data_IF_122737589217
#
_entry.id   IF_122737589217
#
_cell.length_a   1.000
_cell.length_b   1.000
_cell.length_c   1.000
_cell.angle_alpha   90.00
_cell.angle_beta   90.00
_cell.angle_gamma   90.00
#
_symmetry.space_group_name_H-M   'P 1'
#
loop_
_entity.id
_entity.type
_entity.pdbx_description
1 polymer ?
#
# COMPACT_ATOMS: atom_id res chain seq x y z
N UNK A 1 17.36 -5.89 -31.68
CA UNK A 1 15.98 -6.08 -31.07
C UNK A 1 15.56 -5.85 -29.61
N UNK A 2 15.25 -4.19 -29.66
CA UNK A 2 15.21 -4.18 -27.88
C UNK A 2 13.71 -3.70 -28.25
N UNK A 3 12.81 -4.27 -27.68
CA UNK A 3 11.13 -3.82 -27.69
C UNK A 3 10.35 -3.62 -26.13
N UNK A 4 11.00 -3.75 -25.04
CA UNK A 4 10.69 -4.04 -23.80
C UNK A 4 11.23 -3.21 -22.62
N UNK A 5 11.87 -2.36 -22.72
CA UNK A 5 12.18 -1.06 -21.92
C UNK A 5 11.93 -0.08 -21.75
N UNK A 6 10.04 0.07 -22.01
CA UNK A 6 9.58 0.97 -22.05
C UNK A 6 8.26 0.95 -21.23
N UNK A 7 8.11 0.19 -20.50
CA UNK A 7 6.99 0.08 -19.74
C UNK A 7 7.29 -0.70 -18.06
N UNK A 8 8.19 0.36 -17.42
CA UNK A 8 8.73 0.38 -15.74
C UNK A 8 9.35 1.59 -15.59
N UNK A 9 8.07 2.19 -14.59
CA UNK A 9 8.14 2.83 -13.50
C UNK A 9 6.99 4.01 -13.53
N UNK A 10 6.04 4.16 -14.73
CA UNK A 10 5.16 5.08 -14.66
C UNK A 10 4.17 4.66 -14.47
N UNK A 11 3.47 3.74 -14.07
CA UNK A 11 2.74 2.70 -13.48
C UNK A 11 1.95 2.63 -12.14
N UNK A 12 3.26 2.64 -11.50
CA UNK A 12 3.35 2.37 -9.89
C UNK A 12 3.18 3.57 -9.45
N UNK A 13 3.72 4.49 -10.28
CA UNK A 13 3.21 6.09 -9.32
C UNK A 13 1.93 6.48 -9.50
N UNK A 14 1.34 6.26 -10.83
CA UNK A 14 -0.05 6.38 -10.85
C UNK A 14 -0.78 5.64 -10.22
N UNK A 15 -0.94 4.25 -9.33
CA UNK A 15 -1.57 3.77 -8.77
C UNK A 15 -1.89 4.38 -7.52
N UNK A 16 -0.50 4.87 -7.13
CA UNK A 16 -0.37 5.66 -5.46
C UNK A 16 -1.38 7.40 -6.02
N UNK A 17 -1.38 7.80 -7.04
CA UNK A 17 -2.57 8.74 -7.07
C UNK A 17 -3.80 8.81 -7.22
N UNK A 18 -3.84 7.72 -7.94
CA UNK A 18 -5.28 7.34 -7.70
C UNK A 18 -6.13 6.91 -6.95
N UNK A 19 -5.35 6.73 -5.44
CA UNK A 19 -6.01 7.04 -4.18
C UNK A 19 -5.93 7.77 -3.04
N UNK A 20 -5.39 9.07 -3.56
CA UNK A 20 -5.49 10.45 -3.02
C UNK A 20 -6.50 11.54 -3.53
N UNK A 21 -7.21 11.15 -4.32
CA UNK A 21 -8.29 11.96 -4.99
C UNK A 21 -9.58 11.90 -4.63
N UNK A 22 -10.01 12.34 -3.80
CA UNK A 22 -11.66 12.85 -2.79
C UNK A 22 -12.24 13.52 -4.09
N UNK A 23 -13.43 12.61 -3.87
CA UNK A 23 -14.56 13.18 -5.33
C UNK A 23 -15.18 14.39 -5.51
N UNK A 24 -15.15 15.05 -5.91
CA UNK A 24 -16.27 16.33 -6.79
C UNK A 24 -16.36 16.03 -8.36
N UNK A 25 -17.08 16.60 -9.15
CA UNK A 25 -18.67 16.55 -9.20
C UNK A 25 -19.14 16.37 -10.66
N UNK A 26 -20.61 16.52 -10.66
CA UNK A 26 -21.57 16.61 -11.96
C UNK A 26 -21.32 15.67 -13.01
N UNK A 27 -22.28 15.29 -13.29
CA UNK A 27 -23.10 14.62 -14.64
C UNK A 27 -23.35 15.83 -15.62
N UNK A 28 -23.49 15.40 -16.49
CA UNK A 28 -25.03 15.36 -17.08
C UNK A 28 -25.90 13.97 -17.58
N UNK A 29 -27.02 13.77 -17.99
CA UNK A 29 -27.62 13.38 -18.73
C UNK A 29 -27.54 13.20 -19.87
N UNK A 30 -27.79 11.97 -20.61
CA UNK A 30 -28.28 11.73 -22.13
C UNK A 30 -29.21 9.67 -21.91
N UNK A 31 -30.38 9.98 -21.90
CA UNK A 31 -31.58 9.29 -22.75
C UNK A 31 -31.63 10.03 -24.15
N UNK A 32 -31.62 9.27 -24.70
CA UNK A 32 -33.19 8.44 -25.01
C UNK A 32 -32.88 7.35 -25.77
N UNK A 33 -34.04 6.39 -25.96
CA UNK A 33 -35.07 5.97 -27.12
C UNK A 33 -35.03 4.77 -26.84
N UNK A 34 -36.26 4.98 -26.95
CA UNK A 34 -37.67 3.49 -27.33
C UNK A 34 -37.10 2.78 -28.04
N UNK A 35 -37.71 1.60 -27.64
CA UNK A 35 -38.54 0.84 -28.45
C UNK A 35 -39.37 -0.34 -28.00
N UNK A 36 -40.41 -1.13 -28.82
CA UNK A 36 -41.81 -1.48 -28.13
C UNK A 36 -41.86 -3.00 -28.07
N UNK A 37 -43.18 -3.29 -27.42
CA UNK A 37 -44.23 -4.41 -27.36
C UNK A 37 -43.32 -5.45 -27.84
N UNK A 38 -43.74 -6.50 -26.55
CA UNK A 38 -44.81 -7.25 -26.71
C UNK A 38 -44.57 -8.47 -25.73
N UNK A 39 -45.62 -9.10 -24.35
CA UNK A 39 -45.58 -10.33 -24.17
C UNK A 39 -46.69 -11.38 -24.97
N UNK A 40 -47.12 -12.59 -24.50
CA UNK A 40 -46.48 -13.27 -23.59
C UNK A 40 -46.32 -14.65 -23.35
N UNK A 41 -46.63 -15.43 -22.14
CA UNK A 41 -46.93 -16.65 -21.31
C UNK A 41 -46.08 -17.54 -21.05
N UNK A 42 -46.00 -17.88 -19.46
CA UNK A 42 -46.01 -19.34 -19.10
C UNK A 42 -45.00 -20.52 -18.80
N UNK A 43 -43.75 -20.26 -17.98
CA UNK A 43 -44.36 -21.61 -16.62
C UNK A 43 -42.82 -21.69 -16.15
N UNK A 44 -43.30 -22.02 -14.30
CA UNK A 44 -42.52 -21.97 -13.49
C UNK A 44 -41.70 -23.35 -13.34
N UNK A 45 -40.74 -24.15 -13.33
CA UNK A 45 -39.92 -23.36 -11.62
C UNK A 45 -38.58 -23.56 -11.37
N UNK A 46 -38.26 -22.94 -10.60
CA UNK A 46 -37.37 -22.32 -9.85
C UNK A 46 -35.85 -23.79 -9.73
N UNK A 47 -34.94 -23.48 -9.99
CA UNK A 47 -33.71 -24.01 -9.71
C UNK A 47 -32.78 -22.67 -9.70
N UNK A 48 -32.37 -22.65 -8.47
CA UNK A 48 -31.12 -22.31 -7.31
C UNK A 48 -30.12 -21.54 -8.34
N UNK A 49 -30.58 -20.03 -8.35
CA UNK A 49 -29.29 -19.01 -8.48
C UNK A 49 -29.02 -19.18 -7.11
N UNK A 50 -27.69 -19.80 -7.12
CA UNK A 50 -26.29 -19.56 -6.18
C UNK A 50 -26.62 -18.07 -6.07
N UNK A 51 -26.75 -17.01 -5.17
CA UNK A 51 -26.72 -16.40 -4.43
C UNK A 51 -25.00 -16.16 -4.65
N UNK A 52 -24.47 -14.85 -5.01
CA UNK A 52 -22.97 -15.31 -4.84
C UNK A 52 -23.00 -14.85 -3.25
N UNK A 53 -22.35 -15.45 -2.78
CA UNK A 53 -22.02 -15.23 -0.97
C UNK A 53 -20.95 -13.94 -1.08
N UNK A 54 -22.18 -12.62 -0.87
CA UNK A 54 -21.78 -11.34 -0.40
C UNK A 54 -21.28 -11.45 0.27
N UNK A 55 -19.66 -11.83 0.74
CA UNK A 55 -18.71 -11.43 2.02
C UNK A 55 -18.82 -10.47 2.38
N UNK A 56 -20.14 -10.40 3.70
CA UNK A 56 -20.91 -9.35 4.13
C UNK A 56 -19.92 -9.08 5.09
N UNK A 57 -19.32 -7.56 4.80
CA UNK A 57 -18.39 -7.16 5.66
C UNK A 57 -18.93 -6.93 6.62
N UNK A 58 -18.59 -7.51 7.98
CA UNK A 58 -19.32 -6.84 8.63
C UNK A 58 -19.17 -5.53 9.65
N UNK A 59 -20.16 -4.64 9.62
CA UNK A 59 -20.08 -3.54 9.92
C UNK A 59 -19.03 -3.14 11.07
N UNK A 60 -18.07 -1.74 11.07
CA UNK A 60 -17.51 -1.78 11.91
C UNK A 60 -17.86 -1.28 13.16
N UNK A 61 -17.63 -2.23 14.66
CA UNK A 61 -17.99 -1.17 15.72
C UNK A 61 -17.32 0.40 15.50
N UNK A 62 -17.96 0.48 17.13
CA UNK A 62 -17.63 1.93 17.27
C UNK A 62 -15.82 2.14 18.16
N UNK A 63 -15.32 0.78 18.65
CA UNK A 63 -14.53 0.63 19.19
C UNK A 63 -13.21 0.33 17.52
N UNK A 64 -14.06 -0.23 16.82
CA UNK A 64 -12.84 0.11 15.19
C UNK A 64 -12.58 1.17 14.82
N UNK A 65 -13.88 1.86 14.74
CA UNK A 65 -13.94 3.13 13.85
C UNK A 65 -12.39 4.18 15.11
N UNK A 66 -12.81 3.83 16.07
CA UNK A 66 -11.52 4.57 17.11
C UNK A 66 -10.42 4.30 16.82
N UNK A 67 -10.62 2.60 16.75
CA UNK A 67 -9.07 2.29 16.48
C UNK A 67 -8.28 2.38 14.99
N UNK A 68 -9.28 2.49 13.96
CA UNK A 68 -8.87 3.02 12.55
C UNK A 68 -8.67 4.41 12.58
N UNK A 69 -9.31 5.38 13.17
CA UNK A 69 -8.90 6.95 13.49
C UNK A 69 -7.09 6.85 13.86
N UNK A 70 -7.21 6.29 15.10
CA UNK A 70 -5.83 6.44 15.72
C UNK A 70 -4.36 5.73 14.41
N UNK A 71 -5.01 5.21 13.88
CA UNK A 71 -3.85 4.65 12.26
C UNK A 71 -3.91 5.82 11.59
N UNK A 72 -4.91 6.42 11.26
CA UNK A 72 -4.97 7.56 9.77
C UNK A 72 -4.49 8.53 10.37
N UNK A 73 -3.97 9.09 11.92
CA UNK A 73 -4.47 10.09 12.31
C UNK A 73 -2.19 9.80 12.44
N UNK A 74 -1.91 8.66 13.11
CA UNK A 74 -0.69 7.84 13.05
C UNK A 74 -0.03 8.64 11.91
N UNK A 75 -0.59 7.92 10.44
CA UNK A 75 0.02 8.00 9.33
C UNK A 75 0.26 9.10 8.80
N UNK A 76 -0.90 10.09 8.68
CA UNK A 76 -0.34 11.71 8.35
C UNK A 76 0.79 12.23 9.17
N UNK A 77 0.67 11.90 10.28
CA UNK A 77 1.86 12.38 11.51
C UNK A 77 3.10 11.93 10.57
N UNK A 78 3.33 10.65 10.01
CA UNK A 78 4.74 9.95 9.83
C UNK A 78 4.96 10.65 8.12
N UNK A 79 3.50 11.01 7.56
CA UNK A 79 4.10 10.82 5.70
C UNK A 79 5.05 11.93 5.61
N UNK A 80 5.53 13.38 6.81
CA UNK A 80 6.29 14.61 6.43
C UNK A 80 7.95 13.57 6.98
N UNK A 81 7.54 12.90 8.04
CA UNK A 81 8.57 12.43 8.54
C UNK A 81 9.54 11.49 8.08
N UNK A 82 8.94 10.83 7.23
CA UNK A 82 9.56 9.76 6.41
C UNK A 82 9.82 10.55 5.15
N UNK A 83 8.74 11.46 4.13
CA UNK A 83 9.60 12.00 2.87
C UNK A 83 11.02 12.68 3.38
N UNK A 84 10.93 13.58 4.26
CA UNK A 84 12.06 14.21 4.86
C UNK A 84 13.42 13.08 4.76
N UNK A 85 13.28 12.07 6.14
CA UNK A 85 14.34 10.91 6.05
C UNK A 85 14.61 10.83 4.85
N UNK A 86 13.42 10.08 3.86
CA UNK A 86 14.30 9.50 2.58
C UNK A 86 14.53 10.70 1.30
N UNK A 87 14.26 12.29 1.97
CA UNK A 87 15.02 13.18 1.04
C UNK A 87 16.61 13.43 1.07
N UNK A 88 16.96 13.22 2.38
CA UNK A 88 18.26 13.12 3.24
C UNK A 88 19.12 12.14 2.93
N UNK A 89 18.10 10.85 3.01
CA UNK A 89 19.14 9.61 2.22
C UNK A 89 19.54 9.72 0.91
N UNK A 90 18.79 10.34 0.25
CA UNK A 90 18.98 10.33 -1.40
C UNK A 90 19.98 11.86 -1.83
N UNK A 91 19.82 12.51 -0.90
CA UNK A 91 21.18 13.79 -0.65
C UNK A 91 22.27 13.03 -0.64
N UNK A 92 22.28 11.89 0.03
CA UNK A 92 23.67 11.61 1.09
C UNK A 92 24.16 10.46 0.14
N UNK A 93 23.25 10.26 -0.34
CA UNK A 93 23.62 9.48 -1.89
C UNK A 93 24.29 9.47 -3.03
N UNK A 94 23.53 11.27 -3.30
CA UNK A 94 24.34 11.55 -4.32
C UNK A 94 25.72 12.21 -4.26
N UNK A 95 26.27 12.26 -2.81
CA UNK A 95 27.24 12.18 -3.08
C UNK A 95 28.61 11.81 -2.99
N UNK A 96 28.27 10.19 -3.59
CA UNK A 96 29.17 9.00 -3.57
C UNK A 96 30.30 8.51 -2.69
N UNK A 97 30.02 9.85 -1.41
CA UNK A 97 31.20 9.22 -0.66
C UNK A 97 30.77 8.09 0.89
N UNK A 98 31.56 7.47 0.79
CA UNK A 98 30.95 6.14 1.75
C UNK A 98 30.75 6.37 2.78
N UNK A 99 31.12 7.63 3.84
CA UNK A 99 31.39 7.94 4.95
C UNK A 99 29.65 8.84 4.73
N UNK A 100 29.74 9.81 4.16
CA UNK A 100 28.22 10.22 3.91
C UNK A 100 26.69 8.91 3.85
N UNK A 101 27.11 8.39 2.34
CA UNK A 101 25.94 6.65 2.78
C UNK A 101 25.66 6.55 3.77
N UNK A 102 26.91 5.96 4.75
CA UNK A 102 26.78 5.33 5.84
C UNK A 102 26.43 5.94 6.72
N UNK A 103 26.30 7.29 7.06
CA UNK A 103 26.09 8.16 7.81
C UNK A 103 23.98 8.43 7.53
N UNK A 104 24.17 8.75 6.31
CA UNK A 104 22.23 8.88 5.95
C UNK A 104 21.75 7.64 5.98
N UNK A 105 22.20 6.39 5.45
CA UNK A 105 21.65 5.25 6.24
C UNK A 105 21.36 4.85 7.51
N UNK A 106 22.26 5.09 8.28
CA UNK A 106 21.92 4.82 9.60
C UNK A 106 20.74 6.26 10.33
N UNK A 107 21.24 6.75 9.76
CA UNK A 107 19.32 7.99 10.24
C UNK A 107 18.45 7.75 9.54
N UNK A 108 18.14 7.39 8.32
CA UNK A 108 16.82 6.64 8.26
C UNK A 108 16.94 5.16 8.71
N UNK A 109 18.01 4.64 8.84
CA UNK A 109 17.03 3.25 9.77
C UNK A 109 16.72 3.50 10.90
N UNK A 110 17.47 4.15 11.23
CA UNK A 110 17.04 4.87 12.79
C UNK A 110 15.40 5.71 12.59
N UNK A 111 15.45 6.55 11.77
CA UNK A 111 13.85 6.90 11.66
C UNK A 111 12.79 6.01 11.47
N UNK A 112 13.00 5.01 10.65
CA UNK A 112 12.36 3.40 10.67
C UNK A 112 11.94 2.94 11.65
N UNK A 113 12.99 2.58 12.54
CA UNK A 113 13.16 2.06 13.70
C UNK A 113 11.58 2.90 14.75
N UNK A 114 12.11 3.95 14.55
CA UNK A 114 11.02 4.79 15.23
C UNK A 114 9.68 5.34 15.12
N UNK A 115 9.50 4.82 13.91
CA UNK A 115 8.36 5.05 13.22
C UNK A 115 7.70 3.84 13.35
N UNK A 116 8.54 2.44 13.43
CA UNK A 116 7.62 1.28 13.76
C UNK A 116 7.52 1.10 15.42
N UNK A 117 8.66 1.76 16.60
CA UNK A 117 7.92 1.74 17.28
C UNK A 117 6.82 2.61 18.10
N UNK A 118 6.93 4.21 17.30
CA UNK A 118 5.24 4.14 17.15
C UNK A 118 4.17 3.93 17.00
N UNK A 119 3.95 3.15 15.84
CA UNK A 119 2.88 1.85 15.32
C UNK A 119 3.02 1.10 16.32
N UNK A 120 3.78 0.57 16.79
CA UNK A 120 3.88 -0.56 17.77
C UNK A 120 2.95 0.18 19.08
N UNK A 121 3.28 1.18 19.69
CA UNK A 121 2.83 1.93 20.73
C UNK A 121 1.10 2.26 20.51
N UNK A 122 0.57 2.43 19.38
CA UNK A 122 -0.93 2.25 18.83
C UNK A 122 -1.52 0.37 19.45
N UNK A 123 -2.44 0.90 20.10
CA UNK A 123 -3.44 0.16 20.74
C UNK A 123 -4.27 0.33 19.79
N UNK A 124 -4.77 -1.12 19.53
CA UNK A 124 -5.99 -1.85 18.51
C UNK A 124 -6.59 -2.78 18.99
N UNK A 125 -7.74 -3.16 18.86
CA UNK A 125 -8.25 -4.35 19.63
C UNK A 125 -8.95 -5.43 18.11
N UNK A 126 -9.42 -4.21 17.27
CA UNK A 126 -9.86 -5.12 15.46
C UNK A 126 -9.14 -5.91 14.92
N UNK A 127 -9.41 -7.10 14.67
CA UNK A 127 -8.38 -8.37 14.23
C UNK A 127 -7.96 -7.37 12.19
N UNK A 128 -9.03 -6.55 12.05
CA UNK A 128 -8.44 -6.64 10.36
C UNK A 128 -7.37 -5.16 10.47
N UNK A 129 -7.61 -4.09 11.96
CA UNK A 129 -6.88 -3.18 11.90
C UNK A 129 -5.54 -3.90 12.41
N UNK A 130 -5.32 -4.72 13.18
CA UNK A 130 -4.45 -5.65 13.88
C UNK A 130 -3.23 -5.92 12.67
N UNK A 131 -4.13 -6.71 11.78
CA UNK A 131 -3.31 -7.48 10.64
C UNK A 131 -3.00 -6.38 9.42
N UNK A 132 -3.37 -5.10 9.42
CA UNK A 132 -3.36 -3.98 8.63
C UNK A 132 -1.84 -3.45 9.33
N UNK A 133 -1.58 -3.19 10.87
CA UNK A 133 -0.76 -2.87 11.78
C UNK A 133 0.73 -3.09 11.50
N UNK A 134 0.50 -4.70 11.62
CA UNK A 134 1.44 -5.87 11.63
C UNK A 134 2.29 -5.82 9.94
N UNK A 135 1.22 -5.53 9.23
CA UNK A 135 1.62 -5.81 7.90
C UNK A 135 2.47 -4.49 7.15
N UNK A 136 2.08 -3.33 7.60
CA UNK A 136 2.54 -1.49 7.85
C UNK A 136 3.91 -1.91 8.20
N UNK A 137 4.29 -2.56 9.49
CA UNK A 137 5.36 -2.55 10.11
C UNK A 137 6.56 -3.87 9.17
N UNK A 138 6.05 -4.77 8.83
CA UNK A 138 6.70 -5.53 7.73
C UNK A 138 7.22 -4.73 6.63
N UNK A 139 6.74 -3.99 6.29
CA UNK A 139 6.51 -3.43 5.26
C UNK A 139 7.90 -2.31 5.13
N UNK A 140 7.43 -1.22 6.57
CA UNK A 140 8.29 -0.63 6.73
C UNK A 140 9.81 -1.07 7.20
N UNK A 141 9.94 -2.30 7.74
CA UNK A 141 11.26 -3.05 7.84
C UNK A 141 11.72 -3.40 6.74
N UNK A 142 11.28 -3.97 5.98
CA UNK A 142 11.70 -4.77 4.79
C UNK A 142 12.48 -3.45 3.46
N UNK A 143 11.69 -2.70 3.85
CA UNK A 143 11.90 -1.25 3.24
C UNK A 143 13.55 -0.69 3.49
N UNK A 144 13.72 -0.66 4.82
CA UNK A 144 15.21 -0.34 5.32
C UNK A 144 15.96 -1.16 5.29
N UNK A 145 15.28 -2.68 5.09
CA UNK A 145 16.45 -3.58 4.87
C UNK A 145 16.63 -3.92 3.38
N UNK A 146 15.98 -3.75 2.22
CA UNK A 146 16.28 -3.68 0.92
C UNK A 146 17.11 -2.37 0.52
N UNK A 147 17.13 -1.05 1.33
CA UNK A 147 17.72 0.05 0.74
C UNK A 147 18.99 -0.09 1.60
N UNK A 148 19.72 -0.72 2.98
CA UNK A 148 20.27 -1.43 3.61
C UNK A 148 21.36 -2.24 2.80
N UNK A 149 20.85 -3.20 2.21
CA UNK A 149 21.59 -3.68 0.91
C UNK A 149 22.16 -3.40 -0.11
N UNK A 150 21.02 -3.03 -0.75
CA UNK A 150 21.38 -1.93 -1.98
C UNK A 150 22.42 -0.87 -1.82
N UNK A 151 22.51 -0.30 -0.68
CA UNK A 151 24.03 0.44 -0.39
C UNK A 151 25.04 -0.60 -0.06
N UNK A 152 24.83 -1.73 0.48
CA UNK A 152 26.31 -2.60 0.53
C UNK A 152 26.78 -3.02 -1.20
N UNK A 153 26.01 -3.27 -1.23
CA UNK A 153 26.22 -3.73 -3.22
C UNK A 153 26.93 -2.48 -3.86
N UNK A 154 27.00 -1.29 -3.65
CA UNK A 154 27.71 -0.07 -3.69
C UNK A 154 29.52 -0.22 -3.93
N UNK A 155 29.09 -1.10 -2.21
CA UNK A 155 30.66 -1.14 -1.92
C UNK A 155 31.23 -2.58 -2.73
N UNK A 156 30.25 -3.55 -2.89
CA UNK A 156 30.35 -4.85 -3.25
C UNK A 156 29.86 -5.35 -4.91
N UNK A 157 30.20 -4.37 -5.56
CA UNK A 157 28.94 -4.69 -6.87
C UNK A 157 29.28 -6.01 -7.54
N UNK A 158 30.79 -7.29 -7.19
CA UNK A 158 30.67 -7.80 -7.54
C UNK A 158 30.32 -9.06 -6.83
N UNK A 159 29.77 -8.73 -5.47
CA UNK A 159 28.87 -10.17 -4.78
C UNK A 159 27.94 -10.31 -5.62
N UNK A 160 27.68 -11.46 -6.08
CA UNK A 160 26.47 -12.40 -6.70
C UNK A 160 25.71 -12.47 -5.48
N UNK A 161 25.99 -12.48 -4.25
CA UNK A 161 25.42 -13.20 -3.42
C UNK A 161 24.54 -12.02 -2.17
N UNK A 162 24.80 -10.54 -2.73
CA UNK A 162 24.64 -9.48 -2.34
C UNK A 162 23.30 -9.10 -3.15
N UNK A 163 23.71 -9.24 -4.29
CA UNK A 163 23.01 -8.76 -5.48
C UNK A 163 21.43 -9.73 -5.32
N UNK A 164 21.84 -11.04 -5.11
CA UNK A 164 20.40 -11.97 -4.52
C UNK A 164 19.57 -11.58 -3.64
N UNK A 165 20.47 -11.14 -2.40
CA UNK A 165 19.87 -10.94 -1.13
C UNK A 165 18.99 -9.54 -1.66
N UNK A 166 19.47 -8.51 -2.36
CA UNK A 166 18.85 -7.07 -2.97
C UNK A 166 17.45 -8.14 -3.09
N UNK A 167 17.37 -8.64 -4.27
CA UNK A 167 16.61 -9.57 -4.95
C UNK A 167 15.28 -9.49 -4.46
N UNK A 168 15.60 -11.14 -3.52
CA UNK A 168 14.66 -11.53 -3.09
C UNK A 168 14.14 -11.37 -1.62
N UNK A 169 15.27 -9.60 -1.35
CA UNK A 169 14.31 -8.82 -0.40
C UNK A 169 13.54 -7.85 -1.14
N UNK A 170 13.85 -7.54 -2.32
CA UNK A 170 13.30 -6.38 -2.93
C UNK A 170 11.89 -7.29 -3.90
N UNK A 171 11.76 -8.73 -3.79
CA UNK A 171 10.38 -9.36 -3.98
C UNK A 171 9.42 -9.64 -3.05
N UNK A 172 9.78 -9.73 -1.71
CA UNK A 172 9.48 -9.82 -0.20
C UNK A 172 8.58 -8.39 -0.02
N UNK A 173 9.44 -7.36 -0.35
CA UNK A 173 9.26 -5.90 -0.15
C UNK A 173 7.59 -5.80 -1.18
N UNK A 174 8.08 -6.42 -2.40
CA UNK A 174 6.78 -5.98 -3.08
C UNK A 174 5.40 -7.13 -3.34
N UNK A 175 6.12 -7.59 -2.57
CA UNK A 175 4.75 -9.02 -1.76
C UNK A 175 3.81 -7.51 -0.98
N UNK A 176 4.70 -7.84 0.29
CA UNK A 176 4.44 -7.40 1.37
C UNK A 176 3.91 -6.21 1.01
N UNK A 177 4.07 -5.09 -0.01
CA UNK A 177 3.72 -4.31 -0.08
C UNK A 177 2.39 -4.21 -0.87
N UNK A 178 2.38 -5.19 -1.75
CA UNK A 178 0.87 -5.58 -2.49
C UNK A 178 -0.49 -5.98 -1.31
N UNK A 179 -0.26 -6.95 -0.70
CA UNK A 179 -1.22 -7.54 0.55
C UNK A 179 -1.41 -6.17 1.29
N UNK A 180 -0.19 -5.37 2.08
CA UNK A 180 -0.61 -4.25 2.91
C UNK A 180 -1.67 -3.40 1.78
N UNK A 181 -1.41 -3.11 0.15
CA UNK A 181 -2.63 -2.28 -0.55
C UNK A 181 -3.97 -2.39 -0.31
N UNK A 182 -3.40 -4.41 -0.33
CA UNK A 182 -5.35 -4.86 -0.17
C UNK A 182 -5.77 -4.56 1.00
N UNK A 183 -4.91 -4.64 1.71
CA UNK A 183 -5.64 -4.90 3.23
C UNK A 183 -6.43 -3.23 3.56
N UNK A 184 -5.52 -2.41 2.77
CA UNK A 184 -5.56 -0.77 2.95
C UNK A 184 -7.31 -0.57 2.17
N UNK A 185 -7.45 -1.36 1.15
CA UNK A 185 -8.81 -1.13 0.45
C UNK A 185 -9.56 -2.04 0.77
N UNK A 186 -9.51 -2.79 1.52
CA UNK A 186 -10.55 -3.75 2.27
C UNK A 186 -10.71 -3.14 4.08
N UNK A 187 -9.98 -2.21 4.57
CA UNK A 187 -10.06 -1.27 6.06
C UNK A 187 -11.11 -0.14 5.07
N UNK A 188 -10.94 0.67 4.04
CA UNK A 188 -11.37 1.75 3.92
C UNK A 188 -12.68 1.06 2.95
N UNK A 189 -12.99 0.58 2.53
CA UNK A 189 -14.16 -0.11 2.04
C UNK A 189 -15.23 -0.46 3.34
N UNK A 190 -15.10 -1.25 4.70
CA UNK A 190 -15.21 -1.34 5.74
C UNK A 190 -15.60 -0.13 6.32
N UNK A 191 -14.87 0.82 6.46
CA UNK A 191 -14.87 2.04 7.31
C UNK A 191 -15.26 3.08 6.25
N UNK A 192 -15.76 3.22 5.24
CA UNK A 192 -16.40 3.79 4.42
C UNK A 192 -17.86 3.35 4.52
N UNK A 193 -18.62 2.08 4.19
CA UNK A 193 -19.54 1.62 4.23
C UNK A 193 -20.64 2.22 5.40
N UNK A 194 -21.84 2.97 4.71
CA UNK A 194 -22.43 3.54 5.94
C UNK A 194 -23.56 2.71 6.39
#
# INVERSE_FOLDING_TARGET
MNKLTKISATVLVALFLAACDKPAEKAPATEPAKTTEAAPATTTPAAEAAKPAETTVAAPSEAAKADYQKLVDWNTAQESTMATAQAELQKKLATQDPKQIQEGLSAFNKKVEETVKSLDAIEVSDAQIKTFKEKTKSVLTLSSEVISEQVKTISTPNDQAALQAVQQKAQSLIEAGNELQKLNVELQQRFSAK
#
